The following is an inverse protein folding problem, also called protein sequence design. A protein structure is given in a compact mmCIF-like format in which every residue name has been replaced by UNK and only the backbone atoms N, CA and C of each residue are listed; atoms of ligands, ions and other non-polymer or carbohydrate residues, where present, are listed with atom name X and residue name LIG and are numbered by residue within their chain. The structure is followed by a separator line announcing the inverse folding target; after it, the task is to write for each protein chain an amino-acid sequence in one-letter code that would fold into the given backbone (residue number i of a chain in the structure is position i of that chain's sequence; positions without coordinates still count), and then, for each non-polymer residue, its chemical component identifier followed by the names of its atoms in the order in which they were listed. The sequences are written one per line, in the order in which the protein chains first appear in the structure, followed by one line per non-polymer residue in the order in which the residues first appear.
data_IF_959458849193
#
_entry.id   IF_959458849193
#
_cell.length_a   1.000
_cell.length_b   1.000
_cell.length_c   1.000
_cell.angle_alpha   90.00
_cell.angle_beta   90.00
_cell.angle_gamma   90.00
#
_symmetry.space_group_name_H-M   'P 1'
#
loop_
_entity.id
_entity.type
_entity.pdbx_description
1 polymer ?
#
# COMPACT_ATOMS: atom_id res chain seq x y z
N UNK A 1 7.11 10.38 18.43
CA UNK A 1 7.74 9.22 18.20
C UNK A 1 6.80 8.17 17.26
N UNK A 2 7.37 8.02 16.03
CA UNK A 2 6.91 7.02 15.70
C UNK A 2 6.85 5.76 14.93
N UNK A 3 7.56 4.83 15.98
CA UNK A 3 7.79 3.44 15.91
C UNK A 3 6.82 2.12 15.28
N UNK A 4 5.75 3.23 15.84
CA UNK A 4 4.18 2.81 15.41
C UNK A 4 4.30 2.30 14.20
N UNK A 5 4.00 3.32 13.31
CA UNK A 5 4.11 3.88 11.93
C UNK A 5 5.08 3.20 11.35
N UNK A 6 6.04 3.05 11.62
CA UNK A 6 7.18 2.00 10.75
C UNK A 6 6.88 0.61 10.97
N UNK A 7 6.59 0.52 12.53
CA UNK A 7 6.11 -1.12 12.60
C UNK A 7 4.53 -1.53 11.49
N UNK A 8 4.20 -0.49 11.27
CA UNK A 8 2.92 -0.61 10.63
C UNK A 8 3.14 -0.69 9.33
N UNK A 9 4.05 0.31 8.61
CA UNK A 9 4.33 0.60 7.42
C UNK A 9 4.70 -1.14 6.95
N UNK A 10 5.77 -1.30 7.53
CA UNK A 10 6.77 -2.97 7.41
C UNK A 10 5.38 -4.10 7.55
N UNK A 11 3.72 -3.80 8.22
CA UNK A 11 3.85 -5.01 8.56
C UNK A 11 2.62 -4.93 7.21
N UNK A 12 1.81 -4.11 6.80
CA UNK A 12 1.66 -3.56 5.56
C UNK A 12 2.29 -3.90 4.60
N UNK A 13 3.57 -4.09 4.30
CA UNK A 13 4.67 -4.44 2.95
C UNK A 13 4.53 -6.08 3.04
N UNK A 14 4.71 -7.08 4.15
CA UNK A 14 4.82 -8.21 4.39
C UNK A 14 3.26 -8.73 3.86
N UNK A 15 2.02 -8.00 4.34
CA UNK A 15 0.46 -8.59 3.36
C UNK A 15 0.69 -8.29 2.36
N UNK A 16 0.97 -6.94 2.19
CA UNK A 16 1.08 -6.63 0.48
C UNK A 16 1.94 -8.07 -0.66
N UNK A 17 2.90 -8.27 0.07
CA UNK A 17 3.77 -9.34 -0.83
C UNK A 17 2.54 -10.56 -0.21
N UNK A 18 2.05 -11.02 0.77
CA UNK A 18 1.41 -12.21 0.92
C UNK A 18 0.18 -12.28 0.08
N UNK A 19 -0.74 -10.72 -0.49
CA UNK A 19 -1.99 -10.94 -0.63
C UNK A 19 -1.97 -11.58 -1.65
N UNK A 20 -0.20 -10.47 -2.66
CA UNK A 20 -0.21 -10.76 -4.34
C UNK A 20 0.43 -11.33 -4.56
N UNK A 21 1.26 -12.33 -3.75
CA UNK A 21 1.80 -13.28 -4.19
C UNK A 21 3.52 -12.66 -4.78
N UNK A 22 4.04 -11.54 -4.15
CA UNK A 22 4.98 -10.83 -4.45
C UNK A 22 6.14 -11.14 -3.26
N UNK A 23 7.53 -11.09 -4.18
CA UNK A 23 8.39 -11.44 -3.68
C UNK A 23 9.10 -10.03 -2.90
N UNK A 24 9.46 -9.85 -1.91
CA UNK A 24 9.85 -8.70 -0.86
C UNK A 24 10.72 -7.99 -1.68
N UNK A 25 11.66 -7.98 -2.68
CA UNK A 25 12.23 -7.36 -3.18
C UNK A 25 11.39 -6.85 -4.39
N UNK A 26 10.59 -7.46 -4.94
CA UNK A 26 9.42 -7.01 -5.86
C UNK A 26 8.89 -5.27 -5.36
N UNK A 27 9.08 -5.08 -4.06
CA UNK A 27 8.19 -4.16 -3.58
C UNK A 27 9.25 -2.70 -3.39
N UNK A 28 9.72 -2.65 -4.49
CA UNK A 28 11.02 -0.78 -4.70
C UNK A 28 9.70 -0.07 -4.70
N UNK A 29 10.32 1.24 -4.32
CA UNK A 29 9.19 2.41 -4.21
C UNK A 29 9.18 2.72 -5.51
N UNK A 30 9.89 2.40 -6.49
CA UNK A 30 9.26 2.89 -7.97
C UNK A 30 9.00 1.68 -8.33
N UNK A 31 8.79 0.79 -7.96
CA UNK A 31 7.87 -0.47 -8.57
C UNK A 31 6.17 0.05 -9.24
N UNK A 32 5.99 -0.05 -10.23
CA UNK A 32 4.45 0.46 -10.95
C UNK A 32 3.54 -0.46 -10.96
N UNK A 33 2.48 -0.26 -10.08
CA UNK A 33 1.48 -1.28 -9.51
C UNK A 33 0.99 -1.94 -10.89
N UNK A 34 0.41 -1.79 -11.97
CA UNK A 34 0.21 -2.47 -13.20
C UNK A 34 1.22 -3.07 -13.90
N UNK A 35 1.99 -2.01 -14.08
CA UNK A 35 3.12 -2.50 -15.06
C UNK A 35 4.25 -3.61 -14.93
N UNK A 36 4.42 -3.27 -13.07
CA UNK A 36 5.96 -4.01 -13.20
C UNK A 36 5.57 -5.08 -12.08
N UNK A 37 4.07 -5.31 -11.47
CA UNK A 37 3.74 -6.24 -10.53
C UNK A 37 2.56 -6.36 -11.12
N UNK A 38 2.02 -6.17 -12.08
CA UNK A 38 0.83 -6.94 -12.94
C UNK A 38 -0.63 -7.08 -12.06
N UNK A 39 -0.62 -5.98 -11.46
CA UNK A 39 -1.86 -5.72 -10.51
C UNK A 39 -3.21 -5.68 -11.40
N UNK A 40 -4.20 -5.93 -11.09
CA UNK A 40 -5.51 -5.76 -12.03
C UNK A 40 -6.53 -4.74 -11.55
N UNK A 41 -7.46 -4.52 -11.62
CA UNK A 41 -8.27 -3.61 -11.43
C UNK A 41 -9.33 -4.46 -9.93
N UNK A 42 -9.71 -5.84 -9.97
CA UNK A 42 -9.50 -6.45 -8.82
C UNK A 42 -8.83 -6.38 -7.74
N UNK A 43 -7.45 -6.40 -8.05
CA UNK A 43 -6.48 -6.38 -7.20
C UNK A 43 -6.30 -4.70 -6.43
N UNK A 44 -6.66 -3.84 -7.23
CA UNK A 44 -6.59 -2.59 -6.65
C UNK A 44 -7.50 -2.47 -5.49
N UNK A 45 -8.88 -2.72 -6.40
CA UNK A 45 -10.04 -2.99 -4.99
C UNK A 45 -9.36 -3.65 -3.38
N UNK A 46 -8.70 -4.57 -3.93
CA UNK A 46 -7.96 -5.84 -2.53
C UNK A 46 -6.80 -4.59 -1.94
N UNK A 47 -6.22 -3.82 -2.72
CA UNK A 47 -5.16 -3.24 -2.24
C UNK A 47 -5.89 -1.73 -1.33
N UNK A 48 -7.09 -1.51 -1.36
CA UNK A 48 -7.52 -0.69 -0.98
C UNK A 48 -8.22 -1.26 0.70
N UNK A 49 -8.50 -2.79 -0.23
CA UNK A 49 -8.98 -3.29 1.62
C UNK A 49 -7.80 -3.42 2.85
N UNK A 50 -6.41 -3.70 1.92
CA UNK A 50 -5.74 -3.66 2.94
C UNK A 50 -5.30 -3.08 3.40
N UNK A 51 -5.25 -1.58 2.93
CA UNK A 51 -4.98 -0.21 3.53
C UNK A 51 -5.72 0.22 4.56
N UNK A 52 -6.93 -0.45 4.27
CA UNK A 52 -8.15 -0.05 5.45
C UNK A 52 -7.89 -0.74 6.64
N UNK A 53 -7.19 -2.49 6.57
CA UNK A 53 -7.19 -3.13 7.27
C UNK A 53 -5.67 -2.61 8.55
N UNK A 54 -4.90 -2.02 7.75
CA UNK A 54 -3.69 -1.72 8.51
C UNK A 54 -3.71 -0.09 8.81
N UNK A 55 -4.50 0.36 8.36
CA UNK A 55 -4.64 1.67 8.79
C UNK A 55 -6.19 2.15 9.78
N UNK A 56 -6.94 1.04 9.51
CA UNK A 56 -8.46 1.67 10.01
C UNK A 56 -8.93 2.80 9.13
N UNK A 57 -8.52 3.52 8.37
CA UNK A 57 -8.69 3.79 7.44
C UNK A 57 -9.22 3.73 5.86
N UNK A 58 -10.23 4.26 5.58
CA UNK A 58 -10.76 4.47 3.91
C UNK A 58 -9.66 5.56 3.38
N UNK A 59 -8.55 4.85 1.90
CA UNK A 59 -8.07 5.80 1.47
C UNK A 59 -9.54 6.73 0.50
N UNK A 60 -8.95 7.82 -0.10
CA UNK A 60 -9.52 8.67 -0.63
C UNK A 60 -9.94 8.14 -1.81
N UNK A 61 -10.95 7.89 -2.75
CA UNK A 61 -10.71 7.60 -4.13
C UNK A 61 -9.95 8.45 -4.71
N UNK A 62 -10.05 9.52 -5.16
CA UNK A 62 -9.37 10.63 -5.68
C UNK A 62 -7.88 10.05 -5.38
N UNK A 63 -7.37 10.03 -4.12
CA UNK A 63 -6.04 10.00 -3.83
C UNK A 63 -5.43 8.67 -4.34
N UNK A 64 -6.20 7.82 -4.05
CA UNK A 64 -6.36 6.15 -4.95
C UNK A 64 -5.65 5.71 -6.40
N UNK A 65 -6.54 7.25 -6.54
CA UNK A 65 -6.59 7.19 -8.65
C UNK A 65 -5.17 7.90 -8.98
N UNK A 66 -4.37 8.36 -8.18
CA UNK A 66 -3.34 9.34 -8.14
C UNK A 66 -2.18 8.13 -8.11
N UNK A 67 -2.39 6.56 -7.10
CA UNK A 67 -1.37 6.04 -7.03
C UNK A 67 -0.67 5.25 -8.03
N UNK A 68 0.34 5.06 -8.51
CA UNK A 68 0.54 4.04 -9.70
C UNK A 68 1.77 3.52 -9.30
N UNK A 69 2.68 3.74 -8.09
CA UNK A 69 3.62 3.07 -7.61
C UNK A 69 3.74 2.70 -6.11
N UNK A 70 4.36 1.39 -5.82
CA UNK A 70 4.98 1.27 -4.37
C UNK A 70 4.85 2.09 -3.72
N UNK A 71 5.55 3.15 -3.91
CA UNK A 71 5.87 4.38 -3.27
C UNK A 71 4.65 5.61 -2.72
N UNK A 72 4.34 5.90 -3.80
CA UNK A 72 2.83 6.51 -3.62
C UNK A 72 2.10 5.41 -2.71
N UNK A 73 1.71 4.12 -2.87
CA UNK A 73 0.98 3.69 -2.13
C UNK A 73 1.62 3.85 -0.70
N UNK A 74 2.65 3.70 -0.13
CA UNK A 74 3.38 3.87 0.79
C UNK A 74 3.16 4.92 1.56
N UNK A 75 3.24 6.08 0.44
CA UNK A 75 3.27 7.54 0.99
C UNK A 75 1.46 7.91 1.63
N UNK A 76 0.51 7.37 0.99
CA UNK A 76 -0.74 7.12 1.56
C UNK A 76 -1.12 6.24 2.44
N UNK A 77 -0.17 5.49 2.84
CA UNK A 77 -0.34 4.71 3.92
C UNK A 77 0.00 5.21 5.27
N UNK A 78 1.25 6.15 4.75
CA UNK A 78 1.84 6.91 5.94
C UNK A 78 0.74 8.25 6.31
N UNK A 79 0.34 8.44 5.59
CA UNK A 79 -0.83 9.83 5.49
C UNK A 79 -1.75 9.47 6.13
N UNK A 80 -2.40 8.39 6.33
CA UNK A 80 -3.46 8.05 6.87
C UNK A 80 -3.25 7.17 8.22
N UNK A 81 -1.86 6.96 8.52
CA UNK A 81 -1.54 6.53 9.96
C UNK A 81 -1.29 8.07 10.66
N UNK A 82 -0.90 8.98 10.14
CA UNK A 82 -0.09 10.30 10.71
C UNK A 82 -1.58 10.75 11.05
N UNK A 83 -2.54 10.86 10.51
CA UNK A 83 -3.49 11.86 10.45
C UNK A 83 -4.93 11.18 10.87
N UNK A 84 -4.37 10.79 12.88
CA UNK A 84 -5.52 10.45 13.69
C UNK A 84 -6.40 11.49 14.69
#
# INVERSE_FOLDING_TARGET
MNANEDERLEYFRTLLAERFELAPEDLRPDARLYEDLDLDSIDALDLAIVIREVTGRKIDPQAFHQVRTVGDVEREVRRLLVNL
#
